data_IF_080605787727
#
_entry.id   IF_080605787727
#
_cell.length_a   1.000
_cell.length_b   1.000
_cell.length_c   1.000
_cell.angle_alpha   90.00
_cell.angle_beta   90.00
_cell.angle_gamma   90.00
#
_symmetry.space_group_name_H-M   'P 1'
#
loop_
_entity.id
_entity.type
_entity.pdbx_description
1 polymer ?
#
# COMPACT_ATOMS: atom_id res chain seq x y z
N UNK A 1 -14.87 1.05 7.36
CA UNK A 1 -15.38 -0.19 6.93
C UNK A 1 -16.10 -0.75 7.62
N UNK A 2 -17.40 -1.55 8.13
CA UNK A 2 -17.85 -2.63 9.31
C UNK A 2 -17.92 -3.97 8.05
N UNK A 3 -16.68 -4.79 8.25
CA UNK A 3 -16.46 -5.95 7.54
C UNK A 3 -15.94 -7.09 7.98
N UNK A 4 -15.77 -7.82 8.03
CA UNK A 4 -15.27 -9.30 8.72
C UNK A 4 -13.43 -8.57 8.76
N UNK A 5 -12.92 -8.85 9.92
CA UNK A 5 -11.44 -8.17 9.61
C UNK A 5 -10.76 -9.20 8.67
N UNK A 6 -10.14 -8.55 7.95
CA UNK A 6 -8.83 -9.79 7.36
C UNK A 6 -7.64 -10.13 8.53
N UNK A 7 -7.02 -11.46 8.40
CA UNK A 7 -6.37 -12.05 8.95
C UNK A 7 -4.68 -11.26 8.78
N UNK A 8 -4.21 -10.80 10.06
CA UNK A 8 -3.24 -9.71 10.19
C UNK A 8 -3.43 -8.36 10.20
N UNK A 9 -4.57 -7.90 10.37
CA UNK A 9 -5.32 -6.79 10.37
C UNK A 9 -4.38 -5.69 11.90
N UNK A 10 -4.54 -6.79 13.18
CA UNK A 10 -3.99 -6.58 14.71
C UNK A 10 -2.49 -6.34 14.88
N UNK A 11 -1.69 -6.78 13.03
CA UNK A 11 -0.31 -6.26 12.92
C UNK A 11 -0.15 -5.41 12.83
N UNK A 12 -1.11 -4.21 11.83
CA UNK A 12 -0.88 -3.22 11.43
C UNK A 12 -0.81 -2.24 12.14
N UNK A 13 0.36 -1.21 11.97
CA UNK A 13 -0.02 -0.06 12.72
C UNK A 13 0.77 0.58 12.10
N UNK A 14 0.68 2.28 12.52
CA UNK A 14 1.20 3.57 12.18
C UNK A 14 2.82 3.54 11.87
N UNK A 15 3.42 3.55 10.47
CA UNK A 15 4.76 3.69 10.65
C UNK A 15 5.84 4.89 11.17
N UNK A 16 6.80 4.53 12.09
CA UNK A 16 7.82 5.57 12.73
C UNK A 16 8.85 6.20 11.75
N UNK A 17 9.40 6.80 11.93
CA UNK A 17 10.72 7.47 11.22
C UNK A 17 11.95 6.06 11.38
N UNK A 18 11.85 5.26 12.00
CA UNK A 18 12.63 3.92 11.99
C UNK A 18 12.29 3.00 11.24
N UNK A 19 11.14 2.58 10.30
CA UNK A 19 10.83 1.59 9.54
C UNK A 19 11.14 2.59 8.31
N UNK A 20 11.64 3.50 7.78
CA UNK A 20 11.41 4.13 6.57
C UNK A 20 12.92 2.98 5.80
N UNK A 21 14.09 2.77 6.64
CA UNK A 21 14.98 1.38 5.87
C UNK A 21 14.27 0.44 5.57
N UNK A 22 13.64 -0.72 6.87
CA UNK A 22 13.28 -1.96 6.42
C UNK A 22 12.11 -1.55 5.47
N UNK A 23 11.37 -0.62 5.32
CA UNK A 23 10.21 -0.86 3.73
C UNK A 23 10.72 -0.62 2.58
N UNK A 24 11.90 0.46 2.49
CA UNK A 24 12.73 0.76 1.47
C UNK A 24 13.74 -0.93 0.94
N UNK A 25 14.17 -1.82 2.28
CA UNK A 25 14.34 -2.84 1.57
C UNK A 25 13.55 -3.90 1.58
N UNK A 26 12.46 -3.82 2.13
CA UNK A 26 11.07 -4.95 1.49
C UNK A 26 11.08 -4.59 0.28
N UNK A 27 10.65 -3.09 -0.12
CA UNK A 27 10.76 -2.73 -1.16
C UNK A 27 11.54 -3.10 -2.40
N UNK A 28 12.92 -3.23 -2.08
CA UNK A 28 13.73 -3.96 -2.81
C UNK A 28 14.30 -5.04 -3.37
N UNK A 29 13.64 -6.00 -2.22
CA UNK A 29 13.51 -7.20 -2.45
C UNK A 29 12.30 -8.10 -3.34
N UNK A 30 10.98 -7.25 -2.87
CA UNK A 30 9.48 -7.51 -3.88
C UNK A 30 9.61 -7.14 -5.28
N UNK A 31 10.39 -5.96 -5.53
CA UNK A 31 9.98 -5.35 -7.05
C UNK A 31 11.36 -4.67 -7.32
N UNK A 32 12.60 -4.60 -6.73
CA UNK A 32 13.84 -3.96 -7.40
C UNK A 32 13.71 -2.57 -7.22
N UNK A 33 12.98 -1.84 -6.15
CA UNK A 33 12.99 -0.26 -6.31
C UNK A 33 13.72 0.04 -5.08
N UNK A 34 14.10 1.30 -4.58
CA UNK A 34 14.49 1.39 -3.28
C UNK A 34 14.15 2.95 -3.05
N UNK A 35 13.16 3.09 -2.39
CA UNK A 35 13.29 5.20 -2.14
C UNK A 35 12.80 5.20 -0.87
N UNK A 36 13.59 5.11 -0.49
CA UNK A 36 14.12 4.97 1.91
C UNK A 36 13.76 7.00 1.70
N UNK A 37 14.06 7.90 1.17
CA UNK A 37 13.75 9.29 1.06
C UNK A 37 12.51 9.57 1.16
N UNK A 38 11.87 8.38 0.15
CA UNK A 38 10.78 8.76 0.01
C UNK A 38 9.50 8.87 1.30
N UNK A 39 9.98 7.56 1.88
CA UNK A 39 9.45 6.90 3.28
C UNK A 39 9.72 8.08 4.01
N UNK A 40 10.48 8.38 4.03
CA UNK A 40 11.26 9.33 4.97
C UNK A 40 10.08 10.64 5.60
N UNK A 41 10.02 11.14 3.90
CA UNK A 41 9.45 12.27 3.78
C UNK A 41 7.64 11.84 4.41
N UNK A 42 7.12 10.78 3.38
CA UNK A 42 5.95 10.32 4.14
C UNK A 42 5.58 10.32 5.61
N UNK A 43 6.82 9.63 6.13
CA UNK A 43 6.27 9.51 7.87
C UNK A 43 6.53 10.92 8.25
N UNK A 44 7.12 11.70 7.89
CA UNK A 44 7.26 12.49 8.55
C UNK A 44 6.31 13.97 8.43
N UNK A 45 5.67 13.63 6.97
CA UNK A 45 4.15 13.95 7.03
C UNK A 45 4.25 15.71 7.13
N UNK A 46 5.04 16.66 7.09
CA UNK A 46 4.87 18.14 7.37
C UNK A 46 3.92 18.45 6.35
N UNK A 47 3.37 18.14 5.27
CA UNK A 47 2.20 18.44 4.43
C UNK A 47 0.94 18.36 5.24
N UNK A 48 0.86 17.25 6.00
CA UNK A 48 0.00 17.10 6.99
C UNK A 48 -1.34 16.33 6.06
N UNK A 49 -0.42 15.62 4.74
CA UNK A 49 -1.59 14.72 4.12
C UNK A 49 -1.25 13.17 3.76
N UNK A 50 -0.44 12.60 4.05
CA UNK A 50 0.08 11.50 3.92
C UNK A 50 -0.21 10.75 5.08
N UNK A 51 -0.26 9.37 4.66
CA UNK A 51 -0.72 8.42 6.06
C UNK A 51 0.41 7.03 5.89
N UNK A 52 0.91 6.55 6.54
CA UNK A 52 1.73 5.01 6.18
C UNK A 52 1.60 4.45 7.24
N UNK A 53 0.96 3.09 6.84
CA UNK A 53 1.02 1.80 7.48
C UNK A 53 1.92 0.99 7.55
N UNK A 54 2.26 0.12 8.19
CA UNK A 54 2.98 -0.90 8.34
C UNK A 54 2.54 -1.92 8.58
N UNK A 55 2.75 -3.58 7.94
CA UNK A 55 2.24 -4.59 8.65
C UNK A 55 3.74 -5.33 9.21
N UNK A 56 3.57 -6.06 10.51
CA UNK A 56 4.40 -6.94 11.21
C UNK A 56 4.69 -8.31 10.54
N UNK A 57 5.59 -8.52 10.64
CA UNK A 57 5.34 -10.42 9.97
C UNK A 57 5.71 -11.14 11.16
N UNK A 58 5.65 -12.37 11.16
CA UNK A 58 5.82 -13.29 12.36
C UNK A 58 6.94 -13.10 13.01
N UNK A 59 7.92 -12.62 12.61
CA UNK A 59 9.54 -12.95 12.50
C UNK A 59 10.13 -11.61 13.04
N UNK A 60 8.97 -10.81 13.43
CA UNK A 60 9.16 -8.82 13.74
C UNK A 60 10.07 -7.83 12.95
N UNK A 61 10.28 -8.63 11.78
CA UNK A 61 10.29 -7.50 10.67
C UNK A 61 8.75 -6.63 9.95
N UNK A 62 8.94 -6.23 9.07
CA UNK A 62 7.77 -5.52 8.68
C UNK A 62 8.15 -6.73 6.86
N UNK A 63 6.55 -6.86 7.06
CA UNK A 63 6.05 -7.86 6.01
C UNK A 63 5.54 -6.90 5.09
N UNK A 64 4.64 -5.79 5.17
CA UNK A 64 4.49 -4.76 4.04
C UNK A 64 3.79 -3.47 4.46
N UNK A 65 3.79 -2.82 3.65
CA UNK A 65 2.99 -1.31 3.76
C UNK A 65 2.75 -0.62 3.34
N UNK A 66 1.64 0.10 3.38
CA UNK A 66 0.71 0.55 2.49
C UNK A 66 1.01 2.48 2.52
N UNK A 67 1.12 3.28 2.00
CA UNK A 67 1.05 4.89 1.63
C UNK A 67 -0.32 5.23 1.63
N UNK A 68 -0.77 6.46 1.68
CA UNK A 68 -1.65 7.14 1.55
C UNK A 68 -1.60 8.56 1.88
N UNK A 69 -2.78 9.32 0.61
CA UNK A 69 -2.72 10.23 0.60
C UNK A 69 -3.90 11.09 0.78
N UNK A 70 -4.20 12.08 1.46
CA UNK A 70 -5.56 12.78 1.72
C UNK A 70 -5.38 14.28 1.54
N UNK A 71 -5.27 14.82 -0.29
CA UNK A 71 -5.59 15.82 -0.41
C UNK A 71 -6.28 15.75 -0.68
N UNK A 72 -7.27 17.30 -0.82
CA UNK A 72 -8.68 17.54 -1.64
C UNK A 72 -8.65 17.15 -2.59
N UNK A 73 -7.76 17.35 -3.77
CA UNK A 73 -8.15 16.97 -4.97
C UNK A 73 -7.29 15.59 -5.68
N UNK A 74 -7.19 15.07 -4.38
CA UNK A 74 -6.49 13.40 -4.86
C UNK A 74 -6.76 12.50 -3.33
N UNK A 75 -7.38 11.48 -3.22
CA UNK A 75 -7.14 10.77 -2.52
C UNK A 75 -7.12 9.20 -2.76
N UNK A 76 -5.77 9.03 -2.18
CA UNK A 76 -5.02 7.81 -3.01
C UNK A 76 -4.87 7.08 -2.23
N UNK A 77 -4.49 5.73 -2.29
CA UNK A 77 -3.84 4.75 -1.53
C UNK A 77 -3.03 4.00 -2.70
N UNK A 78 -1.57 3.87 -2.12
CA UNK A 78 -0.42 3.66 -2.62
C UNK A 78 0.88 4.68 -2.59
N UNK A 79 2.30 4.12 -2.80
CA UNK A 79 2.67 3.31 -3.40
C UNK A 79 2.61 2.27 -2.04
N UNK A 80 2.69 0.71 -2.23
CA UNK A 80 2.47 -0.08 -1.13
C UNK A 80 2.97 -1.33 -1.35
N UNK A 81 3.47 -2.23 -0.46
CA UNK A 81 3.76 -3.65 -1.32
C UNK A 81 3.76 -4.65 -0.16
N UNK A 82 3.45 -5.74 -0.41
CA UNK A 82 3.54 -6.87 0.70
C UNK A 82 3.72 -8.19 0.12
N UNK A 83 4.10 -9.23 1.02
CA UNK A 83 4.35 -10.59 0.83
C UNK A 83 3.43 -10.89 0.08
N UNK A 84 2.19 -11.11 1.15
CA UNK A 84 1.14 -11.24 0.48
C UNK A 84 -0.22 -10.56 -0.01
N UNK A 85 -1.50 -11.34 -0.16
CA UNK A 85 -2.80 -10.52 -0.24
C UNK A 85 -3.22 -10.79 0.37
N UNK A 86 -2.99 -11.16 1.99
CA UNK A 86 -3.78 -11.12 3.30
C UNK A 86 -3.48 -9.86 4.03
N UNK A 87 -1.90 -9.84 3.48
CA UNK A 87 -1.38 -8.31 4.16
C UNK A 87 -1.46 -6.98 3.44
N UNK A 88 -1.67 -7.40 2.77
CA UNK A 88 -2.05 -6.34 1.50
C UNK A 88 -3.86 -5.94 1.82
N UNK A 89 -4.74 -7.06 2.25
CA UNK A 89 -6.00 -6.96 2.13
C UNK A 89 -6.29 -6.03 4.00
N UNK A 90 -5.36 -6.26 4.91
CA UNK A 90 -5.01 -5.57 6.50
C UNK A 90 -4.78 -4.71 5.78
N UNK A 91 -3.76 -4.01 5.01
CA UNK A 91 -3.36 -2.29 5.04
C UNK A 91 -4.30 -1.51 4.70
N UNK A 92 -4.83 -2.28 3.65
CA UNK A 92 -5.88 -1.13 2.84
C UNK A 92 -6.92 -1.32 3.85
N UNK A 93 -7.57 -1.93 4.60
CA UNK A 93 -8.90 -2.07 5.64
C UNK A 93 -8.31 -1.58 6.71
N UNK A 94 -6.83 -1.27 6.85
CA UNK A 94 -6.34 0.00 8.20
C UNK A 94 -6.37 1.29 7.84
N UNK A 95 -6.14 1.78 6.51
CA UNK A 95 -5.84 2.79 6.27
C UNK A 95 -7.12 3.61 5.35
N UNK A 96 -8.04 2.87 5.11
CA UNK A 96 -9.75 3.07 4.85
C UNK A 96 -10.35 3.28 5.91
N UNK A 97 -9.63 2.87 7.58
CA UNK A 97 -10.68 2.70 8.35
C UNK A 97 -10.07 3.72 9.51
N UNK A 98 -8.31 4.41 9.26
CA UNK A 98 -7.59 5.35 9.96
C UNK A 98 -8.03 6.61 9.50
N UNK A 99 -7.87 6.21 8.26
CA UNK A 99 -7.86 8.00 7.32
C UNK A 99 -8.93 8.61 6.06
N UNK A 100 -9.30 7.21 5.48
CA UNK A 100 -10.25 7.83 4.38
C UNK A 100 -11.85 7.48 5.04
N UNK A 101 -12.27 7.34 6.01
CA UNK A 101 -13.34 7.47 6.31
C UNK A 101 -14.52 8.34 6.08
N UNK A 102 -15.55 7.00 5.48
CA UNK A 102 -16.54 8.74 3.93
C UNK A 102 -15.73 9.02 2.72
N UNK A 103 -14.55 8.67 2.85
CA UNK A 103 -14.54 8.77 1.49
C UNK A 103 -14.17 7.80 0.91
N UNK A 104 -13.63 7.98 -0.91
CA UNK A 104 -13.66 6.85 -1.78
C UNK A 104 -12.28 6.83 -2.58
N UNK A 105 -11.22 7.17 -2.22
CA UNK A 105 -9.92 6.65 -2.29
C UNK A 105 -9.80 5.89 -3.64
N UNK A 106 -9.09 6.26 -4.75
CA UNK A 106 -8.53 5.62 -5.59
C UNK A 106 -7.00 4.75 -5.38
N UNK A 107 -6.84 3.71 -5.62
CA UNK A 107 -5.67 2.43 -5.70
C UNK A 107 -6.20 1.63 -6.55
N UNK A 108 -4.56 1.57 -7.32
CA UNK A 108 -3.89 0.09 -8.48
C UNK A 108 -3.83 -1.09 -7.63
N UNK A 109 -4.69 -2.11 -7.75
CA UNK A 109 -4.28 -3.59 -7.47
C UNK A 109 -3.97 -4.23 -8.40
N UNK A 110 -3.20 -5.02 -8.50
CA UNK A 110 -2.63 -6.10 -9.81
C UNK A 110 -3.82 -6.93 -9.95
N UNK A 111 -4.01 -6.99 -11.36
CA UNK A 111 -5.48 -7.73 -11.90
C UNK A 111 -4.79 -9.66 -11.39
N UNK A 112 -3.35 -10.08 -11.43
CA UNK A 112 -3.32 -11.46 -10.76
C UNK A 112 -3.17 -11.65 -9.66
N UNK A 113 -4.02 -10.25 -8.77
CA UNK A 113 -4.33 -10.99 -7.26
C UNK A 113 -5.76 -10.82 -7.35
N UNK A 114 -6.19 -12.51 -7.81
CA UNK A 114 -7.42 -12.54 -7.59
C UNK A 114 -8.43 -12.14 -6.24
N UNK A 115 -7.61 -13.25 -5.29
CA UNK A 115 -8.18 -13.41 -4.10
C UNK A 115 -7.94 -11.49 -3.44
N UNK A 116 -7.31 -10.90 -3.49
CA UNK A 116 -7.19 -9.48 -3.20
C UNK A 116 -8.34 -8.82 -3.90
N UNK A 117 -8.44 -9.16 -5.31
CA UNK A 117 -9.41 -8.14 -5.90
C UNK A 117 -10.71 -8.36 -5.70
N UNK A 118 -11.00 -9.65 -5.37
CA UNK A 118 -12.26 -10.20 -4.93
C UNK A 118 -13.16 -9.57 -3.34
N UNK A 119 -11.56 -9.96 -2.75
CA UNK A 119 -12.23 -9.51 -1.05
C UNK A 119 -12.22 -8.06 -1.12
N UNK A 120 -11.97 -6.97 -2.13
CA UNK A 120 -11.66 -5.07 -1.84
C UNK A 120 -13.22 -5.26 -2.94
N UNK A 121 -13.75 -5.99 -3.60
CA UNK A 121 -15.24 -6.58 -3.82
C UNK A 121 -16.29 -6.55 -3.52
N UNK A 122 -15.78 -7.77 -1.99
CA UNK A 122 -16.20 -7.81 -1.24
C UNK A 122 -16.83 -7.16 -0.29
N UNK A 123 -15.61 -5.94 0.05
CA UNK A 123 -15.80 -5.16 0.63
C UNK A 123 -16.61 -3.42 0.17
N UNK A 124 -17.19 -3.48 -0.95
CA UNK A 124 -17.78 -2.74 -2.03
C UNK A 124 -17.21 -1.78 -3.16
N UNK A 125 -15.64 -2.06 -2.89
CA UNK A 125 -14.73 -1.33 -3.94
C UNK A 125 -15.72 -1.65 -5.42
N UNK A 126 -15.01 -0.85 -6.74
CA UNK A 126 -15.82 -0.59 -7.58
C UNK A 126 -14.48 -0.62 -8.75
N UNK A 127 -14.57 -1.19 -9.79
CA UNK A 127 -13.39 -1.01 -10.91
C UNK A 127 -14.04 0.34 -11.76
N UNK A 128 -12.80 1.29 -11.61
CA UNK A 128 -13.18 2.81 -12.31
C UNK A 128 -12.29 2.75 -13.68
N UNK A 129 -11.26 2.46 -13.83
CA UNK A 129 -10.51 2.36 -14.62
C UNK A 129 -9.56 1.42 -14.33
N UNK A 130 -8.90 0.91 -15.75
CA UNK A 130 -7.27 -0.01 -16.04
C UNK A 130 -6.44 0.47 -16.84
N UNK A 131 -4.90 0.40 -15.96
CA UNK A 131 -3.79 1.08 -16.13
C UNK A 131 -2.81 0.21 -16.60
N UNK A 132 -2.01 0.10 -17.51
CA UNK A 132 -1.44 -1.03 -18.32
C UNK A 132 -0.20 -0.63 -17.56
N UNK A 133 0.78 -1.72 -17.12
CA UNK A 133 2.14 -1.16 -16.51
C UNK A 133 2.94 -1.16 -18.05
N UNK A 134 3.63 -0.99 -18.37
CA UNK A 134 4.61 -0.58 -18.87
C UNK A 134 6.48 -0.51 -18.76
N UNK A 135 7.09 -1.34 -19.66
CA UNK A 135 8.72 -1.13 -18.61
C UNK A 135 9.59 -1.14 -20.29
N UNK A 136 11.23 -0.38 -20.15
CA UNK A 136 11.81 -0.66 -21.42
C UNK A 136 12.61 -1.01 -20.65
N UNK A 137 12.75 -2.10 -21.30
CA UNK A 137 14.47 -2.99 -20.95
C UNK A 137 13.82 -5.01 -20.43
N UNK A 138 14.39 -4.93 -19.71
CA UNK A 138 14.40 -6.18 -18.73
C UNK A 138 13.45 -5.43 -17.23
N UNK A 139 12.49 -6.60 -17.37
CA UNK A 139 11.41 -6.06 -15.95
C UNK A 139 12.06 -7.14 -15.26
N UNK A 140 12.32 -6.69 -14.07
CA UNK A 140 12.61 -7.92 -12.99
C UNK A 140 11.44 -8.67 -12.75
N UNK A 141 11.43 -9.46 -12.20
CA UNK A 141 9.79 -10.07 -11.73
C UNK A 141 9.65 -9.59 -10.50
N UNK A 142 7.98 -9.31 -9.89
CA UNK A 142 7.57 -8.54 -8.84
C UNK A 142 7.01 -9.96 -7.97
N UNK A 143 7.52 -10.15 -6.82
CA UNK A 143 7.12 -10.37 -5.82
C UNK A 143 6.33 -10.46 -5.05
N UNK A 144 4.99 -11.36 -4.31
CA UNK A 144 4.22 -10.39 -3.42
C UNK A 144 3.02 -9.11 -4.47
N UNK A 145 2.50 -8.60 -3.35
CA UNK A 145 1.77 -7.89 -4.20
C UNK A 145 2.35 -6.27 -4.09
N UNK A 146 2.31 -5.96 -5.06
CA UNK A 146 2.50 -4.45 -5.82
C UNK A 146 1.67 -3.60 -5.95
N UNK A 147 1.46 -2.63 -5.11
CA UNK A 147 0.14 -1.60 -5.33
C UNK A 147 0.59 -0.06 -5.92
N UNK A 148 1.18 -0.07 -7.05
CA UNK A 148 1.58 1.15 -7.09
C UNK A 148 0.87 2.71 -7.18
N UNK A 149 1.27 3.53 -7.34
CA UNK A 149 0.60 5.23 -7.08
C UNK A 149 0.86 5.24 -8.86
N UNK A 150 0.25 6.01 -8.97
CA UNK A 150 -0.05 7.20 -10.35
C UNK A 150 0.30 8.13 -10.19
N UNK A 151 0.26 9.00 -8.65
CA UNK A 151 0.76 10.38 -8.60
C UNK A 151 2.01 11.09 -9.25
N UNK A 152 2.31 11.79 -9.85
CA UNK A 152 3.49 11.99 -10.60
C UNK A 152 4.91 12.44 -9.48
N UNK A 153 4.98 12.62 -8.14
CA UNK A 153 5.48 13.38 -7.31
C UNK A 153 6.16 11.93 -6.81
N UNK A 154 5.57 10.72 -6.97
CA UNK A 154 5.82 9.33 -5.98
C UNK A 154 5.27 7.81 -6.75
N UNK A 155 5.59 8.18 -8.25
CA UNK A 155 5.99 7.26 -9.64
C UNK A 155 7.57 6.86 -10.14
#
# INVERSE_FOLDING_TARGET
LEVDPPEGLARVRDAVPADAVAMADLEMKLNGIRREKDFVHFIENTAGIWGVSVIEGEDGGISGFLCSVRHEGSKMLGPGVSGSWQDAAALVLAELNARHRGGAPVFLVPVDQGELVSTLYGWGARNCEMHLGQTRGECPPVHGVLMPTFMPETG
#
